data_IF_247396020293
#
_entry.id   IF_247396020293
#
_cell.length_a   1.000
_cell.length_b   1.000
_cell.length_c   1.000
_cell.angle_alpha   90.00
_cell.angle_beta   90.00
_cell.angle_gamma   90.00
#
_symmetry.space_group_name_H-M   'P 1'
#
loop_
_entity.id
_entity.type
_entity.pdbx_description
1 polymer ?
#
# COMPACT_ATOMS: atom_id res chain seq x y z
N UNK A 1 12.04 -0.33 20.69
CA UNK A 1 12.92 -0.98 19.46
C UNK A 1 14.35 -0.37 19.65
N UNK A 2 15.18 -1.24 20.14
CA UNK A 2 17.10 -0.75 20.12
C UNK A 2 17.71 -0.90 18.80
N UNK A 3 18.49 -0.30 18.86
CA UNK A 3 19.42 -0.65 17.07
C UNK A 3 19.89 -1.53 16.99
N UNK A 4 20.50 -2.51 18.04
CA UNK A 4 21.18 -3.46 18.44
C UNK A 4 19.92 -4.98 18.24
N UNK A 5 19.21 -4.74 18.76
CA UNK A 5 17.43 -5.35 18.51
C UNK A 5 17.19 -5.48 17.43
N UNK A 6 17.02 -4.19 16.15
CA UNK A 6 17.02 -4.18 14.97
C UNK A 6 18.45 -4.73 13.83
N UNK A 7 19.51 -5.34 14.40
CA UNK A 7 20.53 -5.95 13.71
C UNK A 7 20.15 -7.00 14.33
N UNK A 8 19.72 -7.50 15.07
CA UNK A 8 19.76 -8.94 15.29
C UNK A 8 18.68 -9.31 14.56
N UNK A 9 17.57 -8.35 14.32
CA UNK A 9 16.12 -8.82 12.79
C UNK A 9 16.87 -8.71 12.06
N UNK A 10 17.45 -7.78 11.31
CA UNK A 10 18.68 -7.50 10.43
C UNK A 10 19.41 -8.50 9.65
N UNK A 11 19.92 -9.24 10.63
CA UNK A 11 20.84 -10.67 10.77
C UNK A 11 20.51 -11.61 9.17
N UNK A 12 19.24 -11.32 9.41
CA UNK A 12 18.41 -11.88 7.84
C UNK A 12 19.53 -11.83 6.79
N UNK A 13 20.23 -11.15 6.06
CA UNK A 13 20.75 -10.96 4.53
C UNK A 13 22.35 -10.92 4.97
N UNK A 14 22.93 -11.12 6.01
CA UNK A 14 24.40 -11.18 6.33
C UNK A 14 25.01 -12.97 5.32
N UNK A 15 24.32 -13.79 5.18
CA UNK A 15 24.68 -14.63 4.01
C UNK A 15 24.47 -14.36 2.33
N UNK A 16 23.73 -13.14 2.58
CA UNK A 16 23.64 -12.55 0.93
C UNK A 16 24.43 -11.56 0.41
N UNK A 17 25.45 -11.53 -0.35
CA UNK A 17 26.17 -10.54 -1.08
C UNK A 17 25.32 -9.32 -1.44
N UNK A 18 24.72 -8.70 -1.13
CA UNK A 18 23.56 -7.97 -1.74
C UNK A 18 22.98 -6.75 -0.62
N UNK A 19 23.15 -4.90 -1.22
CA UNK A 19 22.63 -3.90 -0.19
C UNK A 19 21.00 -4.23 -0.25
N UNK A 20 20.54 -5.14 0.50
CA UNK A 20 19.20 -5.39 0.57
C UNK A 20 18.99 -4.51 2.24
N UNK A 21 17.82 -3.52 2.07
CA UNK A 21 17.51 -2.80 3.54
C UNK A 21 16.80 -3.72 4.72
N UNK A 22 17.75 -3.59 5.56
CA UNK A 22 16.90 -4.32 6.70
C UNK A 22 15.28 -3.70 7.27
N UNK A 23 15.14 -4.51 8.06
CA UNK A 23 14.47 -3.41 8.75
C UNK A 23 15.05 -2.01 9.53
N UNK A 24 14.42 -0.82 9.16
CA UNK A 24 14.42 0.32 9.53
C UNK A 24 13.69 0.40 10.93
N UNK A 25 14.38 1.08 11.70
CA UNK A 25 13.18 1.47 12.67
C UNK A 25 12.23 2.60 12.75
N UNK A 26 12.24 3.45 11.57
CA UNK A 26 12.14 4.22 10.86
C UNK A 26 11.43 4.27 9.96
N UNK A 27 10.06 3.95 9.51
CA UNK A 27 9.34 3.88 8.39
C UNK A 27 8.16 4.87 8.15
N UNK A 28 8.26 5.38 7.07
CA UNK A 28 7.08 6.75 6.47
C UNK A 28 5.35 5.80 6.73
N UNK A 29 4.62 7.14 7.92
CA UNK A 29 3.23 6.41 7.81
C UNK A 29 2.28 5.58 6.97
N UNK A 30 2.56 6.63 5.35
CA UNK A 30 1.86 5.92 4.69
C UNK A 30 2.31 3.93 4.52
N UNK A 31 3.63 3.74 4.49
CA UNK A 31 4.14 3.00 3.94
C UNK A 31 3.19 1.83 5.20
N UNK A 32 3.37 2.28 6.59
CA UNK A 32 3.27 1.24 7.69
C UNK A 32 1.23 1.69 7.83
N UNK A 33 1.05 2.11 7.12
CA UNK A 33 -0.61 2.02 6.91
C UNK A 33 -0.92 0.64 5.76
N UNK A 34 0.20 0.65 4.65
CA UNK A 34 -0.12 -0.21 3.81
C UNK A 34 0.88 -1.94 4.32
N UNK A 35 1.69 -1.66 5.19
CA UNK A 35 1.67 -2.92 5.23
C UNK A 35 0.88 -3.25 6.21
N UNK A 36 0.52 -2.69 7.31
CA UNK A 36 -0.29 -3.39 8.21
C UNK A 36 -1.87 -3.83 7.46
N UNK A 37 -2.22 -3.16 6.37
CA UNK A 37 -2.79 -3.72 5.33
C UNK A 37 -2.84 -5.09 4.80
N UNK A 38 -1.92 -5.06 4.30
CA UNK A 38 -1.48 -6.63 4.25
C UNK A 38 -1.24 -7.67 5.08
N UNK A 39 -0.98 -7.46 6.42
CA UNK A 39 -1.13 -8.24 7.29
C UNK A 39 -2.60 -8.70 7.53
N UNK A 40 -3.66 -7.45 7.71
CA UNK A 40 -4.59 -7.72 7.76
C UNK A 40 -5.28 -8.51 6.74
N UNK A 41 -4.99 -8.45 5.42
CA UNK A 41 -5.31 -9.25 4.12
C UNK A 41 -4.74 -10.63 4.37
N UNK A 42 -3.78 -11.15 5.32
CA UNK A 42 -2.92 -12.44 5.28
C UNK A 42 -4.00 -12.88 6.36
N UNK A 43 -4.48 -12.48 7.15
CA UNK A 43 -5.35 -12.45 8.48
C UNK A 43 -6.86 -12.85 7.91
N UNK A 44 -7.08 -12.25 6.98
CA UNK A 44 -8.45 -12.74 6.69
C UNK A 44 -8.44 -13.60 5.35
N UNK A 45 -7.30 -13.66 4.79
CA UNK A 45 -6.89 -15.01 3.95
C UNK A 45 -6.72 -16.25 5.02
N UNK A 46 -6.39 -16.16 5.90
CA UNK A 46 -6.23 -17.63 7.07
C UNK A 46 -7.74 -17.78 7.11
N UNK A 47 -8.14 -17.26 7.65
CA UNK A 47 -9.80 -17.14 8.43
C UNK A 47 -10.67 -17.96 7.16
N UNK A 48 -10.91 -17.19 6.14
CA UNK A 48 -11.89 -17.47 5.10
C UNK A 48 -11.30 -18.83 4.31
N UNK A 49 -10.07 -19.25 4.19
CA UNK A 49 -9.21 -19.78 3.16
C UNK A 49 -9.28 -21.18 3.86
N UNK A 50 -8.06 -20.73 5.20
CA UNK A 50 -7.77 -21.85 5.76
C UNK A 50 -8.79 -22.96 7.09
N UNK A 51 -9.31 -21.82 7.53
CA UNK A 51 -10.12 -22.25 9.35
C UNK A 51 -11.09 -22.00 8.85
N UNK A 52 -11.79 -21.58 7.95
CA UNK A 52 -13.91 -21.41 7.75
C UNK A 52 -13.52 -22.59 6.33
N UNK A 53 -14.47 -23.59 6.54
CA UNK A 53 -15.01 -24.47 5.21
C UNK A 53 -15.57 -24.20 4.33
N UNK A 54 -16.19 -22.91 4.35
CA UNK A 54 -16.92 -22.22 3.75
C UNK A 54 -16.42 -21.60 2.07
N UNK A 55 -16.17 -22.72 1.22
CA UNK A 55 -15.84 -22.43 -0.10
C UNK A 55 -15.79 -20.80 -0.89
N UNK A 56 -14.88 -19.70 -0.06
CA UNK A 56 -14.54 -18.96 -1.12
C UNK A 56 -13.63 -18.97 -2.19
N UNK A 57 -13.66 -20.38 -3.06
CA UNK A 57 -13.34 -20.35 -3.94
C UNK A 57 -14.93 -21.05 -4.76
N UNK A 58 -14.83 -21.21 -6.12
CA UNK A 58 -15.69 -21.47 -6.89
C UNK A 58 -15.23 -22.96 -7.51
N UNK A 59 -15.58 -24.25 -7.33
CA UNK A 59 -14.78 -24.91 -8.56
C UNK A 59 -15.86 -24.84 -9.71
N UNK A 60 -14.59 -25.08 -10.77
CA UNK A 60 -15.41 -25.36 -12.20
C UNK A 60 -15.41 -26.83 -12.60
N UNK A 61 -14.93 -27.65 -11.87
CA UNK A 61 -14.70 -29.17 -12.50
C UNK A 61 -14.79 -29.95 -10.53
N UNK A 62 -15.32 -30.87 -11.24
CA UNK A 62 -15.23 -31.71 -9.22
C UNK A 62 -13.70 -32.49 -9.14
N UNK A 63 -12.64 -31.84 -9.87
CA UNK A 63 -11.15 -32.62 -10.07
C UNK A 63 -10.38 -31.12 -9.59
N UNK A 64 -10.91 -30.48 -9.61
CA UNK A 64 -10.41 -29.01 -9.59
C UNK A 64 -9.91 -28.76 -8.13
N UNK A 65 -8.75 -28.81 -7.70
CA UNK A 65 -7.80 -28.72 -6.50
C UNK A 65 -7.96 -27.18 -5.81
N UNK A 66 -8.47 -26.72 -4.75
CA UNK A 66 -8.88 -25.41 -4.56
C UNK A 66 -7.33 -25.19 -3.68
N UNK A 67 -7.26 -24.10 -3.10
CA UNK A 67 -6.17 -23.30 -1.94
C UNK A 67 -6.53 -24.39 -0.58
N UNK A 68 -8.03 -24.24 -0.24
CA UNK A 68 -8.80 -25.14 0.59
C UNK A 68 -8.56 -26.23 1.21
N UNK A 69 -8.28 -27.23 -0.19
CA UNK A 69 -8.04 -28.86 -0.26
C UNK A 69 -6.52 -29.01 -0.08
N UNK A 70 -5.76 -28.02 0.04
CA UNK A 70 -3.95 -28.54 -0.03
C UNK A 70 -3.75 -27.39 1.27
N UNK A 71 -3.86 -26.05 1.69
CA UNK A 71 -4.09 -26.00 3.56
C UNK A 71 -4.15 -26.75 4.40
N UNK A 72 -2.97 -26.64 4.81
CA UNK A 72 -2.89 -27.46 6.46
C UNK A 72 -2.59 -27.08 7.76
N UNK A 73 -4.00 -26.49 8.88
CA UNK A 73 -3.78 -25.93 9.84
C UNK A 73 -2.42 -26.69 10.39
N UNK A 74 -1.70 -25.93 11.61
CA UNK A 74 -1.42 -26.69 12.44
C UNK A 74 -2.00 -26.75 13.91
N UNK A 75 -1.88 -27.57 14.63
CA UNK A 75 -2.20 -27.73 15.99
C UNK A 75 -2.53 -26.00 16.76
N UNK A 76 -1.43 -25.73 16.50
CA UNK A 76 -1.08 -23.81 17.09
C UNK A 76 -1.79 -22.74 16.56
N UNK A 77 -2.26 -23.34 15.35
CA UNK A 77 -2.70 -22.54 14.18
C UNK A 77 -4.50 -22.53 14.76
N UNK A 78 -4.49 -24.09 14.54
CA UNK A 78 -6.46 -24.25 14.84
C UNK A 78 -6.43 -23.81 16.18
N UNK A 79 -5.67 -23.79 17.28
CA UNK A 79 -6.01 -23.84 18.49
C UNK A 79 -5.83 -21.98 19.08
N UNK A 80 -5.05 -21.63 18.74
CA UNK A 80 -5.15 -19.91 18.26
C UNK A 80 -6.47 -19.48 17.77
N UNK A 81 -6.98 -19.55 16.23
CA UNK A 81 -8.41 -19.53 15.98
C UNK A 81 -9.02 -19.82 17.05
N UNK A 82 -9.36 -20.95 17.41
CA UNK A 82 -10.47 -20.91 17.83
C UNK A 82 -11.06 -20.65 19.26
N UNK A 83 -9.51 -20.15 20.38
CA UNK A 83 -9.11 -19.31 21.14
C UNK A 83 -9.96 -18.17 20.79
N UNK A 84 -9.43 -17.25 19.85
CA UNK A 84 -10.19 -15.89 19.58
C UNK A 84 -11.66 -15.88 19.12
N UNK A 85 -11.80 -17.07 18.31
CA UNK A 85 -12.97 -17.49 18.14
C UNK A 85 -13.96 -17.42 19.15
N UNK A 86 -13.73 -18.23 20.61
CA UNK A 86 -14.06 -17.89 22.38
C UNK A 86 -14.24 -16.80 22.34
N UNK A 87 -13.15 -16.35 22.20
CA UNK A 87 -13.28 -14.89 23.14
C UNK A 87 -13.86 -14.02 22.49
N UNK A 88 -14.19 -13.77 21.09
CA UNK A 88 -14.86 -12.69 20.24
C UNK A 88 -16.37 -13.12 20.73
N UNK A 89 -16.98 -14.76 20.55
CA UNK A 89 -18.43 -14.93 21.09
C UNK A 89 -18.92 -14.42 22.79
N UNK A 90 -17.81 -14.00 23.53
CA UNK A 90 -18.19 -13.49 24.43
C UNK A 90 -19.15 -12.13 24.91
N UNK A 91 -19.83 -11.71 25.98
CA UNK A 91 -20.75 -10.95 25.35
C UNK A 91 -20.04 -9.88 26.11
N UNK A 92 -19.00 -10.10 26.98
CA UNK A 92 -18.12 -8.92 27.81
C UNK A 92 -16.33 -8.84 26.47
N UNK A 93 -16.66 -8.99 25.55
CA UNK A 93 -15.51 -8.78 24.54
C UNK A 93 -14.69 -7.35 24.53
N UNK A 94 -15.68 -6.25 24.72
CA UNK A 94 -15.14 -4.62 25.02
C UNK A 94 -14.95 -4.39 26.30
N UNK A 95 -14.55 -5.30 27.47
CA UNK A 95 -13.68 -5.01 28.32
C UNK A 95 -12.52 -5.08 28.38
N UNK A 96 -11.69 -4.32 28.79
CA UNK A 96 -10.37 -4.35 29.04
C UNK A 96 -8.77 -5.51 29.19
N UNK A 97 -9.68 -6.85 30.08
CA UNK A 97 -9.35 -7.62 30.14
C UNK A 97 -9.63 -8.57 28.98
N UNK A 98 -10.20 -8.83 28.44
CA UNK A 98 -11.23 -9.74 27.49
C UNK A 98 -10.27 -8.92 26.17
N UNK A 99 -10.06 -7.72 25.95
CA UNK A 99 -9.21 -7.10 24.72
C UNK A 99 -8.01 -7.74 25.05
N UNK A 100 -7.04 -7.53 26.15
CA UNK A 100 -5.65 -8.13 26.88
C UNK A 100 -5.66 -9.73 26.23
N UNK A 101 -6.70 -10.78 26.71
CA UNK A 101 -6.41 -12.10 26.37
C UNK A 101 -7.04 -12.34 24.81
N UNK A 102 -7.80 -11.25 24.07
CA UNK A 102 -8.25 -11.47 22.83
C UNK A 102 -6.71 -11.06 22.06
N UNK A 103 -5.93 -9.78 21.97
CA UNK A 103 -4.54 -9.32 21.58
C UNK A 103 -3.58 -10.40 21.78
N UNK A 104 -3.42 -11.37 23.00
CA UNK A 104 -2.75 -12.29 23.26
C UNK A 104 -2.44 -13.08 22.80
N UNK A 105 -4.33 -13.59 22.23
CA UNK A 105 -4.56 -14.43 21.49
C UNK A 105 -3.76 -14.36 20.32
N UNK A 106 -4.18 -13.53 19.57
CA UNK A 106 -3.90 -12.97 17.57
C UNK A 106 -2.37 -12.98 17.73
N UNK A 107 -1.72 -12.58 18.85
CA UNK A 107 -0.63 -12.42 18.83
C UNK A 107 0.02 -14.13 18.74
N UNK A 108 -0.48 -15.15 19.34
CA UNK A 108 0.06 -16.62 19.80
C UNK A 108 -0.49 -16.94 18.12
N UNK A 109 -1.57 -16.57 17.57
CA UNK A 109 -2.03 -16.82 16.54
C UNK A 109 -0.83 -16.46 14.69
N UNK A 110 -0.40 -15.00 15.21
CA UNK A 110 0.61 -14.39 14.25
C UNK A 110 2.01 -15.69 14.21
N UNK A 111 2.38 -15.29 15.14
CA UNK A 111 3.65 -16.17 15.66
C UNK A 111 3.27 -17.91 15.00
N UNK A 112 1.67 -18.21 15.36
CA UNK A 112 1.98 -19.48 14.69
C UNK A 112 2.04 -19.77 13.23
N UNK A 113 1.41 -18.76 12.43
CA UNK A 113 1.38 -18.64 11.04
C UNK A 113 2.81 -18.53 10.73
N UNK A 114 3.75 -17.25 11.60
CA UNK A 114 5.17 -16.97 10.87
C UNK A 114 5.99 -18.32 11.24
N UNK A 115 6.04 -19.29 12.34
CA UNK A 115 7.31 -20.03 13.09
C UNK A 115 6.63 -21.41 12.72
N UNK A 116 6.27 -21.80 12.00
CA UNK A 116 5.86 -23.52 11.78
C UNK A 116 6.94 -23.65 10.40
N UNK A 117 6.93 -25.12 10.80
CA UNK A 117 7.80 -25.89 9.27
C UNK A 117 7.13 -26.40 8.57
N UNK A 118 7.01 -26.14 6.95
CA UNK A 118 6.19 -26.86 6.03
C UNK A 118 6.83 -28.01 4.82
N UNK A 119 8.19 -27.53 5.06
CA UNK A 119 8.91 -29.32 4.75
C UNK A 119 9.06 -28.84 3.31
N UNK A 120 8.66 -30.05 2.22
CA UNK A 120 8.60 -30.26 0.99
C UNK A 120 7.36 -30.19 -0.08
N UNK A 121 6.37 -29.37 0.93
CA UNK A 121 5.24 -29.20 0.61
C UNK A 121 4.63 -27.57 0.91
N UNK A 122 5.26 -26.58 -0.04
CA UNK A 122 5.09 -24.94 1.26
C UNK A 122 3.63 -24.72 0.65
N UNK A 123 2.57 -24.47 0.03
CA UNK A 123 1.45 -24.26 -0.12
C UNK A 123 0.24 -25.25 0.80
N UNK A 124 1.07 -26.15 2.09
CA UNK A 124 0.27 -26.39 3.38
C UNK A 124 0.15 -25.25 3.80
N UNK A 125 1.12 -24.07 3.88
CA UNK A 125 0.93 -23.01 4.63
C UNK A 125 -0.04 -21.89 4.24
N UNK A 126 -1.31 -21.61 4.88
CA UNK A 126 -1.89 -20.69 4.21
C UNK A 126 -0.75 -19.10 4.09
N UNK A 127 0.51 -18.77 4.89
CA UNK A 127 0.80 -17.72 4.87
C UNK A 127 1.56 -17.88 2.90
N UNK A 128 2.24 -18.87 2.59
CA UNK A 128 2.36 -18.97 1.60
C UNK A 128 1.13 -19.58 0.04
N UNK A 129 0.24 -19.87 0.40
CA UNK A 129 -0.67 -19.75 -0.32
C UNK A 129 -1.17 -18.69 -0.93
N UNK A 130 -1.43 -17.38 0.84
CA UNK A 130 -1.43 -15.87 0.25
C UNK A 130 -0.83 -15.73 -0.46
N UNK A 131 0.73 -15.52 -0.58
CA UNK A 131 1.75 -15.14 -1.45
C UNK A 131 1.80 -15.77 -2.80
N UNK A 132 1.67 -16.62 -2.81
CA UNK A 132 0.94 -16.94 -4.21
C UNK A 132 -0.06 -16.41 -4.59
N UNK A 133 -1.24 -15.88 -4.28
CA UNK A 133 -2.22 -15.40 -4.59
C UNK A 133 -2.19 -13.81 -5.12
N UNK A 134 -1.00 -13.11 -3.95
CA UNK A 134 -0.49 -12.03 -4.06
C UNK A 134 0.08 -11.96 -5.75
N UNK A 135 0.33 -13.04 -6.17
CA UNK A 135 1.69 -12.70 -7.69
C UNK A 135 0.49 -12.81 -8.38
N UNK A 136 -1.42 -12.43 -8.79
CA UNK A 136 -2.34 -12.46 -9.53
C UNK A 136 -3.20 -10.86 -8.96
N UNK A 137 -2.95 -9.71 -10.12
CA UNK A 137 -3.62 -8.99 -10.15
C UNK A 137 -4.81 -8.90 -10.87
N UNK A 138 -6.25 -8.41 -10.40
CA UNK A 138 -7.46 -8.70 -10.70
C UNK A 138 -8.01 -6.82 -11.24
N UNK A 139 -7.73 -6.72 -12.29
CA UNK A 139 -8.25 -5.57 -12.79
C UNK A 139 -10.09 -5.34 -12.71
N UNK A 140 -10.46 -4.83 -11.96
CA UNK A 140 -12.09 -4.87 -11.78
C UNK A 140 -12.05 -3.04 -12.62
N UNK A 141 -12.67 -3.44 -13.82
CA UNK A 141 -13.04 -1.95 -14.50
C UNK A 141 -13.97 -1.08 -13.56
N UNK A 142 -13.40 -0.18 -12.93
CA UNK A 142 -13.72 1.01 -12.93
C UNK A 142 -13.56 2.18 -13.37
N UNK A 143 -12.71 2.11 -14.41
CA UNK A 143 -12.42 3.48 -15.29
C UNK A 143 -12.41 3.14 -16.75
N UNK A 144 -12.79 2.50 -17.54
CA UNK A 144 -13.52 2.43 -18.76
C UNK A 144 -14.91 1.91 -18.96
N UNK A 145 -15.80 2.47 -19.80
CA UNK A 145 -17.16 2.49 -20.25
C UNK A 145 -18.21 1.36 -19.35
N UNK A 146 -19.36 1.69 -19.32
CA UNK A 146 -20.35 1.11 -18.32
C UNK A 146 -21.10 0.67 -20.08
N UNK A 147 -20.56 0.31 -20.74
CA UNK A 147 -21.03 -0.78 -22.05
C UNK A 147 -20.10 -1.98 -22.30
N UNK A 148 -21.29 -2.81 -22.26
CA UNK A 148 -21.36 -4.12 -22.55
C UNK A 148 -20.52 -5.36 -21.52
N UNK A 149 -21.54 -6.08 -21.29
CA UNK A 149 -21.49 -7.59 -20.75
C UNK A 149 -20.24 -7.73 -20.07
N UNK A 150 -20.56 -8.82 -18.91
CA UNK A 150 -20.16 -9.08 -17.67
C UNK A 150 -18.46 -10.04 -18.34
N UNK A 151 -17.34 -9.69 -19.05
CA UNK A 151 -16.50 -10.32 -18.68
C UNK A 151 -15.76 -10.68 -17.61
N UNK A 152 -15.44 -11.71 -17.33
CA UNK A 152 -14.76 -12.41 -16.12
C UNK A 152 -13.34 -11.36 -15.85
N UNK A 153 -13.43 -10.98 -14.68
CA UNK A 153 -12.01 -9.73 -14.81
C UNK A 153 -10.96 -10.52 -14.61
N UNK A 154 -10.21 -10.43 -16.08
CA UNK A 154 -9.06 -11.61 -16.19
C UNK A 154 -7.67 -10.75 -15.42
N UNK A 155 -7.44 -11.70 -14.35
CA UNK A 155 -6.23 -11.66 -13.63
C UNK A 155 -5.14 -11.97 -14.16
N UNK A 156 -4.31 -11.23 -14.12
CA UNK A 156 -2.81 -10.53 -14.90
C UNK A 156 -2.11 -10.93 -13.83
N UNK A 157 -0.78 -11.14 -14.01
CA UNK A 157 0.53 -11.45 -13.02
C UNK A 157 0.85 -10.19 -12.54
N UNK A 158 0.87 -10.39 -11.19
CA UNK A 158 1.31 -9.12 -10.69
C UNK A 158 2.88 -8.16 -10.96
N UNK A 159 3.41 -7.37 -11.61
CA UNK A 159 4.58 -7.16 -11.69
C UNK A 159 5.69 -6.82 -10.76
N UNK A 160 6.70 -7.16 -11.12
CA UNK A 160 7.64 -7.60 -10.35
C UNK A 160 8.27 -6.77 -8.94
N UNK A 161 8.13 -5.26 -9.43
CA UNK A 161 8.20 -4.85 -8.30
C UNK A 161 6.88 -4.50 -7.51
N UNK A 162 5.50 -4.82 -7.80
CA UNK A 162 4.57 -4.97 -7.23
C UNK A 162 4.77 -6.38 -5.85
N UNK A 163 4.88 -7.15 -6.52
CA UNK A 163 5.10 -8.56 -5.96
C UNK A 163 6.00 -8.40 -4.77
N UNK A 164 7.51 -8.15 -4.96
CA UNK A 164 8.22 -7.90 -4.11
C UNK A 164 8.07 -6.89 -3.14
N UNK A 165 7.05 -5.91 -3.58
CA UNK A 165 6.36 -4.61 -2.05
C UNK A 165 6.05 -5.20 -1.15
N UNK A 166 4.70 -6.32 -1.69
CA UNK A 166 4.29 -7.13 -0.99
C UNK A 166 4.84 -8.39 0.13
N UNK A 167 5.85 -9.43 -0.59
CA UNK A 167 6.68 -9.94 -0.08
C UNK A 167 7.36 -8.82 1.09
N UNK A 168 8.23 -7.83 0.97
CA UNK A 168 8.52 -7.08 1.76
C UNK A 168 7.67 -6.55 3.02
N UNK A 169 6.51 -6.06 2.61
CA UNK A 169 5.89 -5.87 3.77
C UNK A 169 5.36 -6.61 4.62
N UNK A 170 5.17 -8.15 4.23
CA UNK A 170 4.84 -9.36 4.82
C UNK A 170 6.37 -9.77 5.71
N UNK A 171 7.33 -9.55 5.22
CA UNK A 171 8.44 -9.66 5.79
C UNK A 171 8.70 -8.66 6.90
N UNK A 172 8.96 -7.64 6.77
CA UNK A 172 8.78 -6.43 7.78
C UNK A 172 7.79 -6.93 9.10
N UNK A 173 6.31 -6.39 8.69
CA UNK A 173 5.72 -6.99 9.97
C UNK A 173 5.40 -8.12 10.84
N UNK A 174 6.18 -9.36 10.04
CA UNK A 174 6.26 -10.43 10.57
C UNK A 174 7.41 -10.41 11.33
N UNK A 175 8.75 -9.88 11.07
CA UNK A 175 9.74 -9.15 12.22
C UNK A 175 9.47 -7.81 13.28
N UNK A 176 8.27 -7.33 13.09
CA UNK A 176 7.96 -6.69 14.26
C UNK A 176 7.08 -7.65 15.28
N UNK A 177 6.39 -8.70 14.60
CA UNK A 177 5.27 -9.81 15.44
C UNK A 177 6.72 -10.37 16.03
N UNK A 178 7.66 -11.02 15.54
CA UNK A 178 8.55 -11.81 16.43
C UNK A 178 9.38 -10.92 17.31
N UNK A 179 9.04 -9.48 17.08
CA UNK A 179 9.77 -8.75 18.31
C UNK A 179 8.50 -8.29 19.53
N UNK A 180 7.60 -8.03 19.31
CA UNK A 180 6.61 -7.97 20.18
C UNK A 180 6.33 -9.12 21.05
N UNK A 181 5.93 -10.11 20.52
CA UNK A 181 6.55 -11.79 21.05
C UNK A 181 7.58 -11.81 21.59
N UNK A 182 8.70 -11.53 21.38
CA UNK A 182 9.98 -11.48 22.07
C UNK A 182 10.21 -10.97 23.49
N UNK A 183 9.45 -9.48 23.01
CA UNK A 183 8.83 -8.67 24.28
C UNK A 183 8.13 -9.36 25.62
N UNK A 184 6.91 -9.40 24.72
CA UNK A 184 5.89 -10.22 25.70
C UNK A 184 6.21 -11.04 26.27
N UNK A 185 7.18 -12.34 26.16
CA UNK A 185 7.56 -13.60 26.73
C UNK A 185 9.04 -13.40 27.60
N UNK A 186 9.71 -12.64 27.07
CA UNK A 186 11.31 -11.95 28.00
C UNK A 186 10.80 -10.35 28.86
N UNK A 187 9.55 -10.24 29.24
CA UNK A 187 9.58 -8.89 29.74
C UNK A 187 9.74 -8.74 31.41
N UNK A 188 10.06 -9.85 32.18
CA UNK A 188 10.70 -9.65 33.44
C UNK A 188 11.97 -9.84 32.84
N UNK A 189 12.72 -10.38 32.15
CA UNK A 189 14.78 -10.52 31.80
C UNK A 189 14.60 -9.97 30.35
N UNK A 190 14.48 -8.61 29.95
CA UNK A 190 14.62 -7.92 28.99
C UNK A 190 16.33 -7.93 28.26
N UNK A 191 17.27 -8.91 29.08
CA UNK A 191 18.48 -8.91 28.31
C UNK A 191 17.95 -10.59 28.32
N UNK A 192 17.36 -11.04 28.16
CA UNK A 192 17.10 -12.34 27.33
C UNK A 192 16.33 -12.06 26.29
N UNK A 193 16.09 -11.19 25.41
CA UNK A 193 15.13 -11.00 24.41
C UNK A 193 15.82 -10.61 23.57
N UNK A 194 17.55 -10.30 23.00
CA UNK A 194 18.32 -11.12 22.33
C UNK A 194 18.67 -12.00 21.83
N UNK A 195 18.65 -12.85 23.24
CA UNK A 195 18.89 -14.56 22.73
C UNK A 195 17.85 -15.41 22.21
N UNK A 196 16.75 -14.59 22.72
CA UNK A 196 15.42 -15.09 21.89
C UNK A 196 15.03 -14.55 20.64
N UNK A 197 15.16 -13.55 20.50
CA UNK A 197 15.28 -13.07 18.71
C UNK A 197 15.99 -13.68 17.92
N UNK A 198 17.29 -14.07 18.51
CA UNK A 198 18.56 -15.27 17.57
C UNK A 198 17.87 -16.16 17.46
N UNK A 199 17.52 -16.69 18.28
CA UNK A 199 16.69 -18.16 18.31
C UNK A 199 15.50 -18.53 17.23
N UNK A 200 14.81 -17.12 17.31
CA UNK A 200 13.74 -17.23 16.47
C UNK A 200 13.86 -17.16 15.06
N UNK A 201 14.85 -16.12 15.16
CA UNK A 201 15.54 -16.07 13.57
C UNK A 201 16.40 -17.10 12.88
N UNK A 202 17.21 -17.61 13.75
CA UNK A 202 17.88 -18.65 13.33
C UNK A 202 17.23 -20.16 12.79
N UNK A 203 16.10 -20.51 13.43
CA UNK A 203 15.20 -21.42 13.63
C UNK A 203 13.87 -21.12 12.10
N UNK A 204 13.24 -19.93 12.83
CA UNK A 204 12.41 -19.77 11.57
C UNK A 204 12.25 -18.72 10.11
N UNK A 205 13.10 -17.75 10.56
CA UNK A 205 13.64 -16.80 9.96
C UNK A 205 15.23 -16.50 9.27
N UNK A 206 15.16 -17.60 8.47
CA UNK A 206 16.23 -17.27 7.28
C UNK A 206 16.12 -17.99 6.60
N UNK A 207 16.84 -17.72 5.08
CA UNK A 207 16.67 -18.42 3.86
C UNK A 207 16.57 -19.74 3.80
N UNK A 208 17.47 -20.42 3.83
CA UNK A 208 17.50 -21.98 3.96
C UNK A 208 16.73 -22.80 5.17
N UNK A 209 15.58 -22.12 5.80
CA UNK A 209 14.71 -22.61 6.60
C UNK A 209 13.65 -23.28 5.79
N UNK A 210 13.43 -24.19 6.23
CA UNK A 210 12.11 -24.94 5.14
C UNK A 210 10.93 -24.68 6.27
N UNK A 211 10.74 -22.98 6.14
CA UNK A 211 9.35 -22.16 6.67
C UNK A 211 8.61 -21.36 5.83
N UNK A 212 7.57 -20.45 6.27
CA UNK A 212 6.85 -19.75 5.36
C UNK A 212 7.69 -18.78 5.13
N UNK A 213 8.57 -18.17 6.60
CA UNK A 213 9.33 -16.62 5.70
C UNK A 213 11.08 -17.23 5.01
N UNK A 214 11.22 -18.31 5.61
CA UNK A 214 12.67 -18.57 4.70
C UNK A 214 12.22 -18.77 2.95
N UNK A 215 10.94 -19.58 2.53
CA UNK A 215 10.63 -19.58 1.33
C UNK A 215 10.36 -18.34 0.70
N UNK A 216 9.79 -17.30 1.50
CA UNK A 216 9.51 -15.89 1.11
C UNK A 216 10.71 -14.92 1.11
N UNK A 217 11.88 -15.31 1.73
CA UNK A 217 13.03 -15.00 1.54
C UNK A 217 13.82 -14.96 0.85
N UNK A 218 14.00 -16.52 0.29
CA UNK A 218 14.45 -17.34 -0.69
C UNK A 218 13.85 -16.24 -2.55
N UNK A 219 12.31 -16.28 -2.40
CA UNK A 219 11.82 -15.97 -3.41
C UNK A 219 12.04 -14.14 -4.04
N UNK A 220 12.07 -13.62 -2.51
CA UNK A 220 13.03 -12.01 -2.58
C UNK A 220 14.39 -12.23 -3.11
N UNK A 221 15.14 -12.66 -2.82
CA UNK A 221 16.46 -13.29 -3.44
C UNK A 221 16.15 -13.09 -5.07
N UNK A 222 15.69 -13.95 -5.25
CA UNK A 222 15.42 -14.52 -6.41
C UNK A 222 14.86 -13.65 -7.30
N UNK A 223 13.60 -12.94 -6.77
CA UNK A 223 13.10 -11.86 -7.81
C UNK A 223 14.15 -10.66 -7.67
N UNK A 224 15.23 -10.34 -6.56
CA UNK A 224 16.19 -9.52 -6.63
C UNK A 224 17.28 -10.10 -7.76
N UNK A 225 17.67 -11.10 -7.99
CA UNK A 225 18.73 -11.55 -8.72
C UNK A 225 18.24 -11.50 -10.49
N UNK A 226 16.58 -11.77 -10.56
CA UNK A 226 16.45 -11.64 -11.93
C UNK A 226 16.13 -10.28 -11.97
N UNK A 227 16.10 -9.48 -10.86
CA UNK A 227 15.57 -7.99 -11.56
C UNK A 227 17.13 -6.97 -11.50
N UNK A 228 18.30 -7.73 -11.47
CA UNK A 228 19.34 -7.48 -11.85
C UNK A 228 19.28 -7.36 -13.28
N UNK A 229 18.76 -8.51 -13.67
CA UNK A 229 19.19 -9.05 -15.13
C UNK A 229 17.87 -8.94 -15.93
N UNK A 230 16.98 -8.77 -15.55
CA UNK A 230 16.09 -8.00 -16.59
C UNK A 230 16.54 -6.88 -17.00
N UNK A 231 16.48 -6.89 -18.48
CA UNK A 231 16.53 -5.34 -19.16
C UNK A 231 15.38 -4.81 -18.77
N UNK A 232 14.91 -3.93 -18.40
CA UNK A 232 14.00 -3.00 -18.20
C UNK A 232 13.08 -2.81 -19.10
N UNK A 233 11.93 -3.11 -18.73
CA UNK A 233 10.73 -3.41 -20.11
C UNK A 233 10.11 -1.87 -20.72
N UNK A 234 11.00 -0.96 -20.14
CA UNK A 234 11.20 0.65 -20.60
C UNK A 234 12.48 0.93 -21.29
N UNK A 235 13.33 -0.06 -21.66
CA UNK A 235 14.82 0.67 -22.13
C UNK A 235 14.26 0.53 -23.54
N UNK A 236 15.00 1.76 -24.07
CA UNK A 236 15.19 1.88 -25.22
C UNK A 236 16.29 0.91 -25.61
N UNK A 237 15.83 0.14 -26.81
CA UNK A 237 17.19 -1.16 -27.22
C UNK A 237 17.83 -0.57 -28.75
N UNK A 238 18.98 -0.73 -28.84
CA UNK A 238 19.60 -0.19 -30.28
C UNK A 238 19.24 -1.69 -30.89
N UNK A 239 18.67 -1.87 -32.14
CA UNK A 239 18.70 -2.61 -33.25
C UNK A 239 20.25 -2.60 -33.20
N UNK A 240 20.45 -3.95 -34.26
CA UNK A 240 21.94 -4.24 -34.53
C UNK A 240 22.88 -3.56 -35.57
N UNK A 241 21.32 -2.29 -36.23
CA UNK A 241 21.89 -1.30 -37.21
C UNK A 241 22.88 -0.22 -36.65
N UNK A 242 22.78 0.16 -35.30
CA UNK A 242 23.36 0.91 -34.50
C UNK A 242 22.40 2.52 -34.37
N UNK A 243 21.56 2.29 -35.78
CA UNK A 243 20.56 3.61 -35.65
C UNK A 243 19.19 3.92 -35.64
N UNK A 244 18.67 2.49 -34.71
CA UNK A 244 17.37 2.67 -34.87
C UNK A 244 16.95 1.97 -33.09
N UNK A 245 16.32 2.56 -32.52
CA UNK A 245 16.27 2.06 -31.32
C UNK A 245 14.38 1.55 -31.32
N UNK A 246 14.57 0.48 -30.79
CA UNK A 246 13.14 -0.12 -30.09
C UNK A 246 12.52 0.44 -28.71
N UNK A 247 11.37 0.92 -28.13
CA UNK A 247 10.97 1.17 -27.83
C UNK A 247 9.27 0.97 -27.44
N UNK A 248 9.57 0.15 -26.50
CA UNK A 248 7.88 -0.59 -26.52
C UNK A 248 6.84 -1.01 -27.18
N UNK A 249 7.97 -1.66 -28.39
CA UNK A 249 7.43 -2.17 -29.70
C UNK A 249 7.49 -0.91 -31.13
N UNK A 250 8.15 0.14 -30.55
CA UNK A 250 8.25 1.26 -31.48
C UNK A 250 9.44 1.27 -31.64
N UNK A 251 9.79 1.18 -33.19
CA UNK A 251 11.09 1.30 -33.84
C UNK A 251 11.18 2.93 -34.22
N UNK A 252 12.07 3.58 -33.67
CA UNK A 252 12.75 5.16 -33.90
C UNK A 252 13.83 4.94 -34.46
N UNK A 253 14.36 5.60 -35.86
CA UNK A 253 15.63 5.69 -36.29
C UNK A 253 15.93 6.98 -35.70
N UNK A 254 17.30 7.16 -35.59
CA UNK A 254 17.82 8.27 -34.85
C UNK A 254 17.46 9.63 -35.67
N UNK A 255 17.53 10.08 -36.78
CA UNK A 255 16.35 10.71 -37.65
C UNK A 255 15.57 11.07 -37.47
N UNK A 256 14.49 10.50 -36.51
CA UNK A 256 13.17 10.57 -36.50
C UNK A 256 13.24 11.01 -35.31
N UNK A 257 14.13 10.32 -34.31
CA UNK A 257 14.34 10.72 -32.70
C UNK A 257 14.70 12.28 -32.58
N UNK A 258 15.69 12.55 -33.54
CA UNK A 258 16.18 14.37 -33.40
C UNK A 258 14.67 15.16 -34.02
N UNK A 259 13.84 14.49 -35.39
CA UNK A 259 12.65 15.40 -35.49
C UNK A 259 11.95 15.36 -34.62
N UNK A 260 11.59 14.25 -33.77
CA UNK A 260 10.63 14.05 -32.45
C UNK A 260 11.07 15.23 -31.80
N UNK A 261 12.18 15.36 -31.42
CA UNK A 261 12.56 16.12 -30.36
C UNK A 261 12.86 17.74 -30.62
N UNK A 262 12.82 17.62 -31.98
CA UNK A 262 12.54 18.89 -32.55
C UNK A 262 11.42 20.12 -32.70
N UNK A 263 10.76 18.83 -32.76
CA UNK A 263 9.08 18.82 -32.42
C UNK A 263 8.36 19.22 -31.57
N UNK A 264 8.33 18.11 -30.30
CA UNK A 264 8.20 18.61 -28.99
C UNK A 264 8.81 19.73 -28.39
N UNK A 265 10.10 20.14 -29.01
CA UNK A 265 10.60 21.38 -28.26
C UNK A 265 9.98 22.29 -29.16
N UNK A 266 9.54 22.74 -29.78
CA UNK A 266 8.38 23.53 -30.52
C UNK A 266 7.22 24.09 -30.20
N UNK A 267 6.75 22.62 -29.82
CA UNK A 267 5.52 22.88 -29.60
C UNK A 267 6.01 23.11 -27.79
N UNK A 268 6.46 22.52 -26.63
CA UNK A 268 6.85 23.04 -25.41
C UNK A 268 6.94 24.62 -25.48
N UNK A 269 7.84 24.78 -26.23
CA UNK A 269 8.20 26.64 -26.72
C UNK A 269 7.07 27.15 -27.02
N UNK A 270 6.03 26.65 -28.17
CA UNK A 270 4.92 27.35 -28.31
C UNK A 270 4.02 27.29 -27.43
N UNK A 271 3.85 26.81 -26.80
CA UNK A 271 2.80 26.42 -25.68
C UNK A 271 3.22 27.32 -23.89
N UNK A 272 4.70 26.89 -23.95
CA UNK A 272 5.13 27.87 -23.01
C UNK A 272 4.98 29.59 -23.28
N UNK A 273 5.87 29.87 -24.46
CA UNK A 273 5.91 31.31 -25.15
C UNK A 273 4.99 31.66 -25.66
N UNK A 274 3.93 31.37 -26.37
CA UNK A 274 2.64 32.02 -26.70
C UNK A 274 1.43 31.37 -26.41
N UNK A 275 1.29 30.61 -25.93
CA UNK A 275 0.13 30.20 -25.54
C UNK A 275 -0.18 30.54 -23.63
N UNK A 276 0.42 30.36 -22.88
CA UNK A 276 0.83 30.78 -21.73
C UNK A 276 1.05 32.09 -21.65
N UNK A 277 1.90 32.99 -22.59
CA UNK A 277 2.34 34.25 -22.96
C UNK A 277 3.34 35.19 -22.37
N UNK A 278 3.97 33.61 -21.75
CA UNK A 278 5.77 33.95 -21.18
C UNK A 278 6.63 35.08 -22.33
N UNK A 279 6.08 34.84 -23.49
CA UNK A 279 7.15 35.60 -24.61
C UNK A 279 6.67 36.95 -24.90
N UNK A 280 5.82 36.98 -24.05
CA UNK A 280 5.19 38.48 -24.44
C UNK A 280 5.19 39.36 -23.24
N UNK A 281 6.10 38.51 -21.93
CA UNK A 281 5.83 39.08 -21.17
C UNK A 281 7.34 40.21 -21.66
N UNK A 282 7.24 41.74 -20.61
CA UNK A 282 8.28 42.47 -21.11
C UNK A 282 9.08 42.78 -19.67
N UNK A 283 8.90 42.34 -18.56
CA UNK A 283 9.54 42.14 -17.59
C UNK A 283 10.35 40.75 -17.13
N UNK A 284 9.94 39.80 -17.66
CA UNK A 284 10.86 38.28 -17.38
C UNK A 284 11.63 38.07 -18.28
N UNK A 285 13.50 38.28 -17.47
CA UNK A 285 14.29 38.32 -17.87
C UNK A 285 14.78 36.73 -18.04
N UNK A 286 14.79 36.31 -19.80
CA UNK A 286 15.24 34.74 -20.30
C UNK A 286 16.44 34.27 -19.44
N UNK A 287 16.20 33.00 -18.66
CA UNK A 287 16.81 32.43 -18.17
C UNK A 287 17.19 31.58 -19.33
N UNK A 288 18.94 31.41 -19.50
CA UNK A 288 19.32 30.81 -19.88
C UNK A 288 19.44 29.40 -19.34
N UNK A 289 18.89 28.10 -20.34
CA UNK A 289 18.30 26.94 -19.54
C UNK A 289 20.23 26.41 -19.41
N UNK A 290 21.27 26.57 -20.28
CA UNK A 290 22.43 25.88 -19.89
C UNK A 290 23.58 26.49 -19.19
N UNK A 291 22.78 27.43 -18.61
CA UNK A 291 23.29 28.25 -16.87
C UNK A 291 22.93 27.79 -15.96
N UNK A 292 22.23 26.66 -15.51
CA UNK A 292 21.41 26.13 -14.66
C UNK A 292 21.90 24.74 -14.04
N UNK A 293 22.49 24.89 -12.63
CA UNK A 293 22.88 23.57 -12.37
C UNK A 293 21.74 22.95 -11.88
N UNK A 294 21.64 21.49 -12.49
CA UNK A 294 20.52 20.43 -11.98
C UNK A 294 21.54 19.48 -10.96
N UNK A 295 21.05 18.80 -9.99
CA UNK A 295 21.71 17.98 -9.37
C UNK A 295 20.97 17.08 -9.24
N UNK A 296 20.32 15.91 -9.86
CA UNK A 296 19.65 14.58 -9.45
C UNK A 296 20.11 13.74 -8.77
N UNK A 297 20.83 13.95 -8.05
CA UNK A 297 21.49 13.69 -6.60
C UNK A 297 20.83 14.12 -5.28
N UNK A 298 20.30 15.20 -5.51
CA UNK A 298 19.82 15.95 -4.24
C UNK A 298 18.20 15.02 -3.88
N UNK A 299 18.70 14.22 -2.54
CA UNK A 299 17.71 13.97 -1.76
C UNK A 299 16.91 14.61 -0.59
N UNK A 300 16.80 15.60 -1.04
CA UNK A 300 16.03 16.49 -0.13
C UNK A 300 14.13 16.76 -0.19
N UNK A 301 13.28 16.55 0.44
CA UNK A 301 12.29 16.58 0.48
C UNK A 301 12.20 18.43 -0.30
N UNK A 302 11.38 18.38 -1.46
CA UNK A 302 10.66 19.61 -1.92
C UNK A 302 12.04 20.42 -2.40
N UNK A 303 13.16 19.94 -2.41
CA UNK A 303 14.54 20.84 -3.44
C UNK A 303 14.20 20.58 -4.93
N UNK A 304 14.49 21.32 -5.82
CA UNK A 304 14.67 21.55 -7.40
C UNK A 304 15.72 22.16 -7.55
N UNK A 305 16.23 22.37 -8.98
CA UNK A 305 16.90 23.78 -9.13
C UNK A 305 16.97 24.74 -9.10
N UNK A 306 15.49 25.08 -8.73
CA UNK A 306 15.09 26.23 -8.00
C UNK A 306 16.18 27.24 -6.57
N UNK A 307 16.33 25.79 -6.07
CA UNK A 307 16.37 26.00 -4.21
C UNK A 307 17.82 25.37 -4.48
N UNK A 308 18.71 25.02 -5.74
CA UNK A 308 19.84 25.53 -5.88
C UNK A 308 20.99 26.70 -5.41
N UNK A 309 22.02 26.48 -4.68
CA UNK A 309 22.48 27.71 -4.34
C UNK A 309 23.62 28.60 -5.37
N UNK A 310 23.90 27.31 -6.41
CA UNK A 310 24.61 27.49 -7.80
C UNK A 310 24.20 28.29 -8.83
N UNK A 311 22.39 28.49 -7.95
CA UNK A 311 21.71 28.93 -9.23
C UNK A 311 20.84 30.39 -8.43
N UNK A 312 21.39 30.74 -7.36
CA UNK A 312 21.01 31.74 -6.74
C UNK A 312 20.65 33.19 -7.41
N UNK A 313 21.92 33.13 -8.10
CA UNK A 313 22.05 34.50 -9.25
C UNK A 313 21.17 34.81 -10.02
N UNK A 314 20.85 33.67 -10.91
CA UNK A 314 20.40 33.00 -11.72
C UNK A 314 18.72 33.09 -11.81
N UNK A 315 18.14 32.86 -10.35
CA UNK A 315 17.17 32.99 -10.09
C UNK A 315 16.27 34.01 -9.43
N UNK A 316 17.39 35.08 -8.71
CA UNK A 316 16.53 36.11 -8.11
C UNK A 316 16.04 37.08 -8.57
N UNK A 317 14.75 37.22 -7.81
CA UNK A 317 14.08 37.97 -8.44
C UNK A 317 12.96 37.69 -9.35
N UNK A 318 13.07 36.29 -9.85
CA UNK A 318 12.17 36.06 -10.85
C UNK A 318 11.15 35.71 -10.90
N UNK A 319 10.85 35.10 -9.21
CA UNK A 319 9.18 35.09 -8.82
C UNK A 319 8.64 36.20 -8.90
N UNK A 320 9.07 36.98 -8.46
CA UNK A 320 8.45 38.46 -8.25
C UNK A 320 8.44 39.11 -9.39
N UNK A 321 8.97 39.09 -10.75
CA UNK A 321 9.25 39.33 -11.73
C UNK A 321 8.18 38.75 -12.55
N UNK A 322 7.92 37.46 -12.16
CA UNK A 322 6.96 36.90 -12.56
C UNK A 322 5.35 37.18 -12.16
N UNK A 323 5.23 37.20 -11.07
CA UNK A 323 4.25 37.93 -10.21
C UNK A 323 3.60 39.01 -10.29
N UNK A 324 4.89 39.92 -10.76
CA UNK A 324 3.85 41.64 -11.33
C UNK A 324 3.65 41.43 -12.50
N UNK A 325 4.12 40.69 -13.62
CA UNK A 325 3.88 40.66 -14.94
C UNK A 325 2.43 39.54 -15.34
N UNK A 326 2.05 38.47 -13.99
CA UNK A 326 0.53 38.24 -13.90
C UNK A 326 -0.17 39.10 -13.24
N UNK A 327 0.07 39.77 -12.24
CA UNK A 327 -0.80 40.78 -12.11
C UNK A 327 -0.98 42.07 -13.19
N UNK A 328 -0.40 42.50 -14.06
CA UNK A 328 -0.23 43.59 -14.80
C UNK A 328 -0.86 43.33 -16.25
N UNK A 329 -0.43 41.86 -16.49
CA UNK A 329 -1.27 41.43 -17.69
C UNK A 329 -2.99 41.01 -18.09
N UNK A 330 -4.21 41.61 -18.58
CA UNK A 330 -4.97 41.40 -17.99
C UNK A 330 -5.36 40.01 -18.37
N UNK A 331 -4.63 39.31 -19.47
CA UNK A 331 -5.34 38.17 -19.60
C UNK A 331 -4.61 36.54 -18.91
N UNK A 332 -3.19 37.10 -18.59
CA UNK A 332 -2.76 36.34 -17.02
C UNK A 332 -3.16 36.44 -16.20
N UNK A 333 -3.95 37.62 -15.91
CA UNK A 333 -4.53 37.49 -14.78
C UNK A 333 -5.55 36.47 -14.55
N UNK A 334 -6.58 36.79 -16.19
CA UNK A 334 -7.94 35.77 -16.27
C UNK A 334 -7.30 34.30 -15.78
N UNK A 335 -6.37 33.70 -16.58
CA UNK A 335 -6.26 32.72 -16.24
C UNK A 335 -5.31 32.23 -15.05
N UNK A 336 -4.47 33.12 -14.59
CA UNK A 336 -3.76 32.51 -13.44
C UNK A 336 -3.84 32.61 -11.97
N UNK A 337 -4.90 34.06 -12.14
CA UNK A 337 -5.23 34.68 -10.43
C UNK A 337 -7.11 34.13 -10.22
N UNK A 338 -7.48 33.51 -9.85
CA UNK A 338 -8.43 34.05 -9.52
C UNK A 338 -9.30 35.37 -8.89
N UNK A 339 -10.01 35.70 -9.44
CA UNK A 339 -10.90 36.61 -8.59
C UNK A 339 -11.21 36.30 -7.61
N UNK A 340 -11.15 36.59 -6.53
CA UNK A 340 -11.94 36.35 -4.99
C UNK A 340 -13.32 37.02 -4.98
N UNK A 341 -13.82 37.23 -6.07
CA UNK A 341 -15.25 37.73 -6.74
C UNK A 341 -16.51 36.72 -6.56
N UNK A 342 -16.22 35.70 -7.24
CA UNK A 342 -16.88 34.55 -7.63
C UNK A 342 -17.44 33.63 -6.51
N UNK A 343 -16.32 32.86 -5.55
CA UNK A 343 -16.62 32.42 -5.04
C UNK A 343 -17.69 32.69 -3.28
N UNK A 344 -17.96 34.35 -3.42
CA UNK A 344 -19.04 34.78 -2.76
C UNK A 344 -20.60 35.09 -2.80
N UNK A 345 -20.54 34.60 -3.88
CA UNK A 345 -22.12 35.01 -4.51
C UNK A 345 -22.69 34.10 -4.56
N UNK A 346 -22.32 32.78 -4.89
CA UNK A 346 -22.92 31.61 -4.78
C UNK A 346 -23.12 30.69 -3.49
N UNK A 347 -22.63 31.55 -2.28
CA UNK A 347 -23.02 31.25 -0.96
C UNK A 347 -24.47 32.10 -0.57
N UNK A 348 -24.94 33.10 -1.21
CA UNK A 348 -25.87 34.37 -0.66
C UNK A 348 -27.29 34.01 -1.11
N UNK A 349 -27.08 33.37 -2.49
CA UNK A 349 -28.48 33.38 -3.06
C UNK A 349 -29.39 31.64 -2.76
N UNK A 350 -28.95 30.81 -1.80
CA UNK A 350 -29.94 29.89 -1.35
C UNK A 350 -30.62 30.21 -0.15
N UNK A 351 -30.55 31.56 0.87
CA UNK A 351 -30.39 32.32 1.60
C UNK A 351 -31.90 33.02 1.50
N UNK A 352 -32.70 32.74 0.88
CA UNK A 352 -34.32 33.58 1.43
C UNK A 352 -34.98 32.95 0.56
N UNK A 353 -35.48 32.18 1.58
CA UNK A 353 -37.54 31.89 0.67
C UNK A 353 -38.01 31.22 2.19
N UNK A 354 -38.56 31.70 3.02
CA UNK A 354 -39.44 31.12 3.39
C UNK A 354 -40.30 32.02 4.87
N UNK A 355 -40.97 32.72 4.71
CA UNK A 355 -41.38 33.86 5.81
C UNK A 355 -43.16 32.76 5.83
N UNK A 356 -42.99 33.27 7.42
CA UNK A 356 -43.78 32.87 9.00
C UNK A 356 -45.15 32.50 8.44
N UNK A 357 -45.71 31.50 9.32
CA UNK A 357 -46.90 31.47 9.79
C UNK A 357 -46.74 31.00 10.85
N UNK A 358 -47.35 31.89 11.85
CA UNK A 358 -47.41 31.27 13.70
C UNK A 358 -48.22 30.64 14.26
N UNK A 359 -48.04 30.01 15.36
CA UNK A 359 -48.48 28.71 16.25
C UNK A 359 -50.23 28.84 16.63
N UNK A 360 -50.77 27.29 16.81
CA UNK A 360 -51.22 27.14 18.20
C UNK A 360 -51.47 25.97 18.77
N UNK A 361 -52.32 26.09 19.85
CA UNK A 361 -52.07 24.64 21.13
C UNK A 361 -51.98 23.86 20.77
N UNK A 362 -51.57 22.87 21.68
CA UNK A 362 -52.33 22.13 22.83
C UNK A 362 -52.17 20.93 23.17
N UNK A 363 -51.54 20.19 24.29
CA UNK A 363 -52.23 18.51 24.84
C UNK A 363 -51.58 17.25 24.32
N UNK A 364 -50.95 16.62 25.16
CA UNK A 364 -51.07 15.71 26.46
C UNK A 364 -51.31 14.19 25.54
N UNK A 365 -50.48 13.26 26.14
CA UNK A 365 -50.37 11.66 25.70
C UNK A 365 -49.64 11.03 26.01
N UNK A 366 -49.83 10.58 27.31
CA UNK A 366 -49.49 9.32 27.61
C UNK A 366 -49.56 7.94 26.95
N UNK A 367 -48.94 7.05 26.56
CA UNK A 367 -49.31 5.84 26.54
C UNK A 367 -47.72 4.49 26.29
N UNK A 368 -47.61 4.12 27.15
CA UNK A 368 -47.22 2.60 27.52
C UNK A 368 -47.68 1.46 26.53
N UNK A 369 -47.04 1.05 26.35
CA UNK A 369 -47.18 -0.82 25.79
C UNK A 369 -46.29 -1.28 25.77
N UNK A 370 -46.28 -2.00 26.73
CA UNK A 370 -44.87 -3.11 26.78
C UNK A 370 -45.10 -4.35 25.68
N UNK A 371 -44.31 -4.81 25.94
CA UNK A 371 -43.69 -6.42 25.12
C UNK A 371 -44.45 -7.24 23.77
N UNK A 372 -42.88 -7.82 23.39
CA UNK A 372 -42.92 -8.70 22.76
C UNK A 372 -41.71 -9.21 22.23
N UNK A 373 -41.09 -10.19 22.98
CA UNK A 373 -40.20 -11.18 23.09
C UNK A 373 -40.13 -11.63 21.81
N UNK A 374 -38.63 -12.12 21.34
CA UNK A 374 -38.78 -12.68 19.62
C UNK A 374 -37.59 -12.76 19.25
N UNK A 375 -36.73 -14.28 20.18
CA UNK A 375 -35.71 -14.92 19.42
C UNK A 375 -34.85 -14.99 18.61
N UNK A 376 -33.44 -14.33 18.99
CA UNK A 376 -32.06 -15.14 18.98
C UNK A 376 -32.43 -15.97 17.42
N UNK A 377 -31.90 -15.69 16.74
CA UNK A 377 -31.39 -16.08 15.31
C UNK A 377 -30.78 -15.34 14.44
N UNK A 378 -29.61 -14.70 14.71
CA UNK A 378 -28.62 -13.94 13.78
C UNK A 378 -27.12 -14.01 14.62
N UNK A 379 -26.91 -15.21 14.17
CA UNK A 379 -25.33 -15.72 15.07
C UNK A 379 -24.80 -16.47 13.38
N UNK A 380 -25.43 -16.34 12.58
CA UNK A 380 -24.35 -17.04 10.87
C UNK A 380 -24.70 -16.37 9.77
N UNK A 381 -24.98 -15.11 10.14
CA UNK A 381 -25.54 -14.35 8.88
C UNK A 381 -23.46 -13.67 8.34
N UNK A 382 -23.60 -13.12 7.29
CA UNK A 382 -22.17 -12.75 6.56
C UNK A 382 -21.98 -11.29 7.73
N UNK A 383 -23.17 -10.72 7.91
CA UNK A 383 -22.90 -9.29 8.83
C UNK A 383 -21.78 -9.91 10.18
N UNK A 384 -22.88 -10.78 10.89
CA UNK A 384 -21.58 -10.98 11.82
C UNK A 384 -20.55 -11.25 11.55
N UNK A 385 -20.02 -12.26 10.35
CA UNK A 385 -18.92 -12.80 10.20
C UNK A 385 -17.75 -11.92 9.83
N UNK A 386 -18.54 -10.55 8.85
CA UNK A 386 -17.30 -9.72 8.76
C UNK A 386 -17.45 -8.82 10.17
N UNK A 387 -17.93 -8.78 11.46
CA UNK A 387 -17.64 -7.94 12.43
C UNK A 387 -16.67 -8.31 13.18
N UNK A 388 -16.46 -9.76 13.40
CA UNK A 388 -15.41 -10.63 13.72
C UNK A 388 -14.17 -10.73 13.05
N UNK A 389 -14.19 -10.23 12.22
CA UNK A 389 -12.96 -10.02 11.24
C UNK A 389 -12.55 -8.47 11.31
N UNK A 390 -13.82 -7.27 11.34
CA UNK A 390 -13.20 -5.77 11.74
C UNK A 390 -13.17 -6.27 13.38
N UNK A 391 -13.63 -6.56 14.46
CA UNK A 391 -12.78 -6.27 15.52
C UNK A 391 -11.39 -7.41 15.94
N UNK A 392 -11.29 -8.72 15.01
CA UNK A 392 -9.59 -9.09 14.71
C UNK A 392 -8.93 -8.77 14.45
N UNK A 393 -9.41 -7.56 12.81
CA UNK A 393 -8.21 -6.78 12.53
C UNK A 393 -7.85 -5.41 13.57
N UNK A 394 -9.10 -4.80 14.37
CA UNK A 394 -8.82 -3.62 15.08
C UNK A 394 -8.10 -3.85 16.46
N UNK A 395 -8.04 -5.10 17.11
CA UNK A 395 -6.95 -5.72 17.74
C UNK A 395 -5.46 -5.53 17.48
N UNK A 396 -4.95 -4.94 15.90
CA UNK A 396 -3.90 -5.17 15.72
C UNK A 396 -3.53 -3.68 15.24
#
# INVERSE_FOLDING_TARGET
>A
MTQQRARILNEFYSGATGKAQGFRSFKNASTLASYFRKMKELLAYHYRVAYQADGHFTRESDGQVLPADVIELTGAQQWAMEKIMGILRRDDVDSEEVQAQLRHAVRQLYVAMICHVVGSVPFRSSVLSFCAMLSRRVYRKEDSDKRKGSSAAQGVWEERNGYNANLSALTWTAQLIIFDYACFQEQEDENQIPNFLRTMCQKFFQQLAETPFGHILQWRLYLFKVSETTVAKKQARWLLDGDTIEYRGTALHMKQVTQLMGAEYRQAHSLLHDELLLGRARNLVPIESWKLKDDLDMDGYGCSWLSDARNAELVDGADRALLCELQESPELRQIFLKDKGEDEQERRDDGAGAGNHQPDAGTGGQREREKGGGRRKEKNSVRGRLEYMRRMCNSF
#
